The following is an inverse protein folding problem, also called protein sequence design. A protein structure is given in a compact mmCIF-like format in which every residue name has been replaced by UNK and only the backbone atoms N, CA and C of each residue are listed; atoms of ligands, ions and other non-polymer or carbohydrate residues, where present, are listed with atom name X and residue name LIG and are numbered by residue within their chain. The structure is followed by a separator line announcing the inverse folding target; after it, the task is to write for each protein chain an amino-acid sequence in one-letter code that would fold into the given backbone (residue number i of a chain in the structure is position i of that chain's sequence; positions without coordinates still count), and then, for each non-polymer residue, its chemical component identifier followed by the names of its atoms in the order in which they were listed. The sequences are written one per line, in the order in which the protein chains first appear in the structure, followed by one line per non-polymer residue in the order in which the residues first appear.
data_IF_406683611322
#
_entry.id   IF_406683611322
#
_cell.length_a   1.000
_cell.length_b   1.000
_cell.length_c   1.000
_cell.angle_alpha   90.00
_cell.angle_beta   90.00
_cell.angle_gamma   90.00
#
_symmetry.space_group_name_H-M   'P 1'
#
loop_
_entity.id
_entity.type
_entity.pdbx_description
1 polymer ?
#
# COMPACT_ATOMS: atom_id res chain seq x y z
N UNK A 1 -2.18 -50.30 -55.94
CA UNK A 1 -2.71 -49.67 -55.56
C UNK A 1 -1.59 -48.36 -54.32
N UNK A 2 -2.00 -47.21 -54.63
CA UNK A 2 -1.22 -45.93 -54.19
C UNK A 2 -1.54 -45.18 -53.06
N UNK A 3 -1.42 -45.36 -51.62
CA UNK A 3 -2.21 -44.51 -50.70
C UNK A 3 -1.34 -42.98 -50.50
N UNK A 4 -2.10 -42.13 -51.25
CA UNK A 4 -1.69 -40.34 -51.02
C UNK A 4 -2.10 -40.28 -49.57
N UNK A 5 -1.17 -39.67 -49.09
CA UNK A 5 -0.70 -38.83 -47.92
C UNK A 5 -1.34 -37.50 -47.58
N UNK A 6 -2.36 -37.05 -47.69
CA UNK A 6 -2.71 -35.67 -47.54
C UNK A 6 -1.91 -34.74 -46.49
N UNK A 7 -1.06 -34.22 -46.65
CA UNK A 7 -0.76 -33.25 -45.47
C UNK A 7 -1.67 -32.43 -45.10
N UNK A 8 -2.89 -32.57 -43.95
CA UNK A 8 -3.58 -31.20 -43.40
C UNK A 8 -2.88 -30.73 -42.74
N UNK A 9 -1.85 -29.99 -42.90
CA UNK A 9 -1.22 -28.89 -42.41
C UNK A 9 -1.93 -27.70 -41.87
N UNK A 10 -2.85 -28.56 -40.50
CA UNK A 10 -3.49 -27.43 -39.81
C UNK A 10 -2.66 -25.89 -39.64
N UNK A 11 -2.31 -25.01 -40.69
CA UNK A 11 -1.86 -24.00 -40.02
C UNK A 11 -2.24 -23.29 -39.02
N UNK A 12 -1.58 -23.22 -37.39
CA UNK A 12 -2.32 -22.58 -36.55
C UNK A 12 -2.04 -21.06 -36.43
N UNK A 13 -2.89 -19.91 -36.60
CA UNK A 13 -3.20 -18.71 -36.73
C UNK A 13 -2.39 -18.16 -35.83
N UNK A 14 -1.12 -17.22 -36.34
CA UNK A 14 -0.35 -16.53 -35.35
C UNK A 14 -1.10 -15.36 -34.84
N UNK A 15 -1.69 -15.19 -33.40
CA UNK A 15 -2.58 -14.21 -32.75
C UNK A 15 -1.49 -13.31 -32.42
N UNK A 16 -1.23 -11.80 -32.70
CA UNK A 16 -0.44 -11.08 -32.37
C UNK A 16 -1.11 -10.14 -31.33
N UNK A 17 0.10 -10.32 -30.01
CA UNK A 17 0.03 -10.37 -28.94
C UNK A 17 -0.80 -8.64 -28.57
N UNK A 18 -1.72 -8.43 -28.02
CA UNK A 18 -2.06 -7.30 -27.44
C UNK A 18 -1.06 -6.20 -26.92
N UNK A 19 -1.46 -5.17 -26.81
CA UNK A 19 -0.19 -4.42 -26.07
C UNK A 19 -0.55 -4.59 -24.52
N UNK A 20 -2.08 -4.86 -23.89
CA UNK A 20 -1.67 -5.54 -22.46
C UNK A 20 -1.29 -6.55 -22.03
N UNK A 21 -1.59 -7.63 -23.17
CA UNK A 21 -0.44 -9.20 -22.86
C UNK A 21 0.43 -8.75 -23.09
N UNK A 22 1.85 -7.91 -23.90
CA UNK A 22 2.64 -7.82 -24.16
C UNK A 22 3.42 -6.79 -22.20
N UNK A 23 2.67 -5.90 -21.88
CA UNK A 23 2.51 -5.37 -20.36
C UNK A 23 2.79 -6.48 -19.30
N UNK A 24 1.62 -7.28 -19.28
CA UNK A 24 1.47 -8.26 -18.34
C UNK A 24 2.62 -9.66 -18.49
N UNK A 25 3.02 -9.49 -19.81
CA UNK A 25 4.77 -10.40 -19.76
C UNK A 25 5.84 -10.03 -19.48
N UNK A 26 5.66 -8.36 -19.65
CA UNK A 26 6.78 -7.36 -19.44
C UNK A 26 7.04 -7.53 -17.73
N UNK A 27 5.81 -7.10 -16.69
CA UNK A 27 5.23 -7.04 -15.53
C UNK A 27 5.77 -8.28 -14.79
N UNK A 28 5.39 -9.72 -15.64
CA UNK A 28 6.15 -11.08 -15.22
C UNK A 28 7.50 -11.32 -15.30
N UNK A 29 8.09 -10.47 -15.78
CA UNK A 29 9.70 -11.01 -16.42
C UNK A 29 10.53 -9.74 -15.24
N UNK A 30 10.13 -8.68 -14.85
CA UNK A 30 10.21 -7.83 -13.78
C UNK A 30 10.31 -8.25 -12.75
N UNK A 31 9.07 -8.83 -12.11
CA UNK A 31 9.19 -9.71 -10.89
C UNK A 31 10.20 -10.27 -10.77
N UNK A 32 10.46 -11.40 -11.86
CA UNK A 32 11.16 -12.76 -12.09
C UNK A 32 12.74 -12.03 -11.90
N UNK A 33 13.40 -11.04 -12.53
CA UNK A 33 14.49 -10.50 -12.18
C UNK A 33 14.59 -10.29 -10.86
N UNK A 34 13.87 -9.19 -10.33
CA UNK A 34 13.62 -8.99 -8.81
C UNK A 34 13.82 -10.22 -8.14
N UNK A 35 13.05 -11.63 -7.85
CA UNK A 35 13.68 -12.64 -7.25
C UNK A 35 14.19 -12.98 -7.10
N UNK A 36 15.32 -12.96 -8.51
CA UNK A 36 16.33 -13.76 -8.65
C UNK A 36 17.34 -13.27 -8.00
N UNK A 37 17.53 -11.85 -8.16
CA UNK A 37 18.68 -10.85 -7.94
C UNK A 37 18.79 -10.78 -6.55
N UNK A 38 17.36 -10.80 -5.85
CA UNK A 38 17.48 -10.89 -4.05
C UNK A 38 18.15 -12.19 -3.50
N UNK A 39 18.11 -13.43 -4.41
CA UNK A 39 18.39 -14.40 -3.90
C UNK A 39 17.51 -15.02 -2.71
N UNK A 40 16.14 -14.36 -2.47
CA UNK A 40 14.85 -15.23 -1.86
C UNK A 40 14.00 -15.44 -2.44
N UNK A 41 13.38 -16.62 -1.72
CA UNK A 41 12.69 -17.41 -1.74
C UNK A 41 11.05 -16.43 -1.53
N UNK A 42 10.33 -16.95 -2.86
CA UNK A 42 8.84 -16.64 -2.73
C UNK A 42 8.10 -16.21 -1.44
N UNK A 43 8.41 -17.16 -0.80
CA UNK A 43 7.80 -17.01 0.70
C UNK A 43 8.74 -15.86 1.65
N UNK A 44 9.81 -15.38 1.23
CA UNK A 44 10.56 -14.56 2.03
C UNK A 44 9.97 -13.19 1.63
N UNK A 45 10.09 -12.76 0.17
CA UNK A 45 9.49 -12.08 0.00
C UNK A 45 7.89 -11.32 0.00
N UNK A 46 6.65 -12.44 0.31
CA UNK A 46 5.33 -12.40 0.84
C UNK A 46 5.64 -12.17 2.26
N UNK A 47 6.05 -12.73 2.86
CA UNK A 47 6.24 -12.01 3.81
C UNK A 47 7.31 -10.63 4.79
N UNK A 48 8.32 -10.20 4.21
CA UNK A 48 8.33 -9.01 4.12
C UNK A 48 7.59 -8.24 3.08
N UNK A 49 6.76 -8.28 2.38
CA UNK A 49 5.71 -7.19 1.99
C UNK A 49 4.86 -7.13 3.03
N UNK A 50 4.49 -7.87 3.54
CA UNK A 50 3.20 -8.52 4.77
C UNK A 50 4.00 -7.33 6.26
N UNK A 51 4.74 -7.92 5.90
CA UNK A 51 5.70 -7.21 7.14
C UNK A 51 5.53 -5.81 7.33
N UNK A 52 5.85 -5.46 6.04
CA UNK A 52 6.63 -3.34 5.63
C UNK A 52 4.62 -3.16 5.77
N UNK A 53 3.66 -3.90 5.04
CA UNK A 53 2.40 -3.38 5.54
C UNK A 53 2.11 -3.03 6.51
N UNK A 54 2.00 -4.02 7.43
CA UNK A 54 1.58 -3.87 8.74
C UNK A 54 2.83 -2.68 9.71
N UNK A 55 3.97 -2.65 9.41
CA UNK A 55 4.21 -1.62 10.44
C UNK A 55 4.30 -0.20 9.68
N UNK A 56 3.71 0.01 8.22
CA UNK A 56 3.00 1.25 7.77
C UNK A 56 1.76 1.03 8.59
N UNK A 57 0.76 0.46 8.28
CA UNK A 57 -0.38 0.14 9.06
C UNK A 57 -0.46 0.70 10.92
N UNK A 58 0.58 0.33 11.58
CA UNK A 58 0.98 0.83 12.89
C UNK A 58 1.01 2.50 12.90
N UNK A 59 2.23 2.69 11.89
CA UNK A 59 2.09 4.16 12.00
C UNK A 59 1.55 4.75 11.60
N UNK A 60 0.31 4.33 10.68
CA UNK A 60 -0.65 5.53 10.11
C UNK A 60 -1.79 5.32 11.01
N UNK A 61 -2.13 4.46 12.31
CA UNK A 61 -3.14 4.14 13.35
C UNK A 61 -2.28 5.47 14.57
N UNK A 62 -1.03 5.20 15.06
CA UNK A 62 -0.42 6.17 15.46
C UNK A 62 -0.04 7.80 15.26
N UNK A 63 -0.45 8.05 13.92
CA UNK A 63 -0.41 9.26 13.42
C UNK A 63 -2.21 9.97 13.50
N UNK A 64 -3.09 9.03 13.30
CA UNK A 64 -4.64 9.10 13.51
C UNK A 64 -4.69 9.47 14.68
N UNK A 65 -4.27 8.26 15.85
CA UNK A 65 -4.54 9.19 17.30
C UNK A 65 -4.02 10.56 17.54
N UNK A 66 -2.61 11.08 17.15
CA UNK A 66 -2.14 12.08 17.49
C UNK A 66 -2.92 13.11 16.88
N UNK A 67 -3.38 13.11 15.61
CA UNK A 67 -4.39 14.12 15.18
C UNK A 67 -5.72 14.22 15.71
N UNK A 68 -6.19 13.27 16.18
CA UNK A 68 -7.23 13.14 16.78
C UNK A 68 -7.04 13.95 18.28
N UNK A 69 -6.18 13.99 19.20
CA UNK A 69 -5.34 14.19 20.37
C UNK A 69 -5.40 15.77 20.30
N UNK A 70 -4.53 15.89 18.49
CA UNK A 70 -4.68 17.70 18.95
C UNK A 70 -5.86 18.37 18.34
N UNK A 71 -6.95 17.32 17.30
CA UNK A 71 -7.93 18.02 17.37
C UNK A 71 -9.21 18.25 18.56
N UNK A 72 -8.83 17.53 19.38
CA UNK A 72 -9.74 17.90 20.91
C UNK A 72 -8.99 18.96 22.09
N UNK A 73 -7.65 19.19 21.83
CA UNK A 73 -6.87 20.85 22.04
C UNK A 73 -7.33 21.70 21.38
N UNK A 74 -7.51 21.64 20.22
CA UNK A 74 -7.80 22.42 19.13
C UNK A 74 -9.46 23.30 19.83
N UNK A 75 -10.60 21.74 19.76
CA UNK A 75 -11.52 22.28 20.41
C UNK A 75 -11.70 22.98 21.79
N UNK A 76 -11.04 22.29 22.45
CA UNK A 76 -10.82 23.17 23.81
C UNK A 76 -10.35 24.49 24.16
N UNK A 77 -9.36 24.30 22.76
CA UNK A 77 -8.51 26.02 22.90
C UNK A 77 -9.68 27.25 22.35
N UNK A 78 -10.80 26.81 21.29
CA UNK A 78 -11.17 27.23 20.78
C UNK A 78 -12.50 27.91 21.66
N UNK A 79 -12.80 26.78 21.87
CA UNK A 79 -13.99 26.96 23.42
C UNK A 79 -13.83 27.71 24.52
N UNK A 80 -12.53 27.80 24.79
CA UNK A 80 -12.36 28.57 25.89
C UNK A 80 -12.40 30.40 25.61
N UNK A 81 -12.57 30.88 24.88
CA UNK A 81 -12.93 31.91 23.66
C UNK A 81 -14.40 32.20 23.44
N UNK A 82 -15.36 31.14 23.65
CA UNK A 82 -16.58 31.16 23.61
C UNK A 82 -17.65 32.71 24.31
N UNK A 83 -18.26 32.44 23.71
CA UNK A 83 -19.00 34.13 24.53
C UNK A 83 -19.90 32.84 25.28
N UNK A 84 -20.18 31.86 25.44
CA UNK A 84 -21.42 31.27 26.25
C UNK A 84 -20.41 30.74 27.28
N UNK A 85 -21.22 31.43 28.53
CA UNK A 85 -20.03 30.76 30.22
C UNK A 85 -20.65 29.38 29.84
N UNK A 86 -21.19 28.66 29.56
CA UNK A 86 -20.74 27.42 30.12
C UNK A 86 -20.15 26.23 29.23
N UNK A 87 -19.83 26.67 28.13
CA UNK A 87 -19.08 26.43 27.21
C UNK A 87 -17.80 26.44 28.00
N UNK A 88 -17.05 27.88 28.12
CA UNK A 88 -16.25 28.29 28.85
C UNK A 88 -15.98 27.53 29.63
N UNK A 89 -16.64 27.22 30.80
CA UNK A 89 -16.64 26.62 31.94
C UNK A 89 -15.76 25.41 32.06
N UNK A 90 -17.12 24.76 31.01
CA UNK A 90 -16.30 23.22 30.40
C UNK A 90 -15.02 22.91 29.86
N UNK A 91 -14.85 24.40 28.92
CA UNK A 91 -13.48 24.56 27.95
C UNK A 91 -12.41 24.17 29.43
N UNK A 92 -12.57 24.61 30.34
CA UNK A 92 -11.49 25.32 31.27
C UNK A 92 -11.09 23.90 31.88
N UNK A 93 -12.18 23.13 32.48
CA UNK A 93 -11.84 21.73 32.79
C UNK A 93 -11.40 20.37 31.99
N UNK A 94 -11.73 20.85 30.37
CA UNK A 94 -11.45 19.88 29.77
C UNK A 94 -9.33 20.30 29.57
N UNK A 95 -9.30 21.61 29.78
CA UNK A 95 -7.77 21.95 29.48
C UNK A 95 -7.23 21.25 30.50
N UNK A 96 -7.32 21.57 31.56
CA UNK A 96 -6.87 20.97 32.83
C UNK A 96 -6.93 19.93 33.00
N UNK A 97 -8.03 18.67 32.43
CA UNK A 97 -7.58 17.31 32.72
C UNK A 97 -6.82 17.19 31.27
N UNK A 98 -6.68 17.26 29.76
CA UNK A 98 -5.32 17.15 29.19
C UNK A 98 -4.20 17.63 29.96
N UNK A 99 -4.05 18.36 30.60
CA UNK A 99 -2.70 18.83 31.15
C UNK A 99 -2.33 19.64 29.97
N UNK A 100 -2.75 20.81 29.42
CA UNK A 100 -2.04 21.91 28.52
C UNK A 100 -1.81 22.79 29.02
N UNK A 101 -0.28 23.13 28.41
CA UNK A 101 0.62 24.30 28.71
C UNK A 101 0.13 25.58 28.67
N UNK A 102 0.04 26.31 29.15
CA UNK A 102 -0.93 27.96 29.41
C UNK A 102 -0.25 28.66 27.94
N UNK A 103 0.94 28.39 28.00
CA UNK A 103 1.25 29.41 26.28
C UNK A 103 1.02 28.33 25.02
N UNK A 104 0.12 27.16 25.00
CA UNK A 104 -0.29 26.50 23.92
C UNK A 104 -1.29 27.45 23.54
N UNK A 105 -0.90 27.30 22.01
CA UNK A 105 -1.99 28.31 21.21
C UNK A 105 -2.30 27.66 20.01
N UNK A 106 -3.97 27.93 19.86
CA UNK A 106 -4.49 27.27 18.56
C UNK A 106 -3.71 27.29 16.92
N UNK A 107 -2.76 28.25 17.11
CA UNK A 107 -1.86 28.22 15.79
C UNK A 107 -0.94 27.29 15.65
N UNK A 108 -0.06 27.21 16.50
CA UNK A 108 0.57 26.30 17.36
C UNK A 108 -0.06 24.56 17.20
N UNK A 109 -1.31 24.00 17.43
CA UNK A 109 -2.05 22.90 17.24
C UNK A 109 -2.56 22.89 15.81
N UNK A 110 -2.62 24.16 15.28
CA UNK A 110 -3.27 23.48 13.55
C UNK A 110 -2.00 23.63 12.65
N UNK A 111 -0.92 23.91 13.13
CA UNK A 111 0.07 23.47 12.70
C UNK A 111 1.04 22.02 12.67
N UNK A 112 0.77 21.93 13.99
CA UNK A 112 1.25 20.13 13.98
C UNK A 112 0.02 19.04 13.21
N UNK A 113 -1.17 19.95 13.48
CA UNK A 113 -2.02 19.01 12.91
C UNK A 113 -2.11 18.94 11.19
N UNK A 114 -1.38 20.03 10.60
CA UNK A 114 -0.79 19.82 9.43
C UNK A 114 -0.18 19.48 9.00
N UNK A 115 1.15 19.31 9.84
CA UNK A 115 2.89 18.65 9.82
C UNK A 115 1.69 16.74 9.89
N UNK A 116 1.38 16.72 11.08
CA UNK A 116 0.73 14.81 11.01
C UNK A 116 -0.26 14.27 10.01
N UNK A 117 -0.82 15.50 9.39
CA UNK A 117 -1.73 15.27 8.01
C UNK A 117 -0.60 15.02 6.89
N UNK A 118 -0.11 15.89 6.44
CA UNK A 118 1.12 15.53 5.44
C UNK A 118 1.78 14.32 5.88
N UNK A 119 2.38 14.29 6.58
CA UNK A 119 3.14 12.72 7.31
C UNK A 119 2.12 11.50 7.14
N UNK A 120 0.88 11.49 7.48
CA UNK A 120 -0.26 10.89 6.94
C UNK A 120 -0.19 10.19 5.89
N UNK A 121 -0.29 11.38 5.14
CA UNK A 121 -0.73 10.96 3.28
C UNK A 121 0.93 11.07 2.90
N UNK A 122 2.20 11.11 3.59
CA UNK A 122 3.26 10.33 2.68
C UNK A 122 2.92 8.07 3.12
N UNK A 123 2.62 8.25 4.24
CA UNK A 123 2.88 6.74 4.80
C UNK A 123 1.32 6.10 3.94
N UNK A 124 0.05 6.73 3.82
CA UNK A 124 -0.75 6.27 2.75
C UNK A 124 -0.59 6.19 1.21
N UNK A 125 0.29 6.98 0.83
CA UNK A 125 1.02 6.51 -0.44
C UNK A 125 1.99 5.30 -0.24
N UNK A 126 2.64 5.16 0.31
CA UNK A 126 3.79 3.88 0.20
C UNK A 126 2.89 2.59 0.83
N UNK A 127 1.71 3.26 1.82
CA UNK A 127 1.11 1.97 2.06
C UNK A 127 0.10 1.13 0.94
N UNK A 128 -0.65 2.39 -0.11
CA UNK A 128 -1.04 1.21 -1.11
C UNK A 128 0.18 1.06 -2.19
N UNK A 129 1.47 1.50 -2.41
CA UNK A 129 2.76 1.37 -3.56
C UNK A 129 2.55 -0.40 -2.72
N UNK A 130 2.60 -0.84 -1.86
CA UNK A 130 3.18 -1.99 -1.13
C UNK A 130 1.91 -2.91 -1.40
N UNK A 131 0.46 -2.24 -1.61
CA UNK A 131 -0.49 -2.80 -1.47
C UNK A 131 -0.71 -3.75 -2.89
N UNK A 132 -0.20 -2.60 -4.13
CA UNK A 132 -0.07 -2.86 -5.52
C UNK A 132 0.76 -4.17 -5.91
N UNK A 133 1.92 -4.31 -5.26
CA UNK A 133 3.06 -4.74 -5.14
C UNK A 133 2.33 -6.21 -4.66
N UNK A 134 1.50 -6.29 -3.63
CA UNK A 134 1.32 -7.63 -3.26
C UNK A 134 0.26 -8.18 -4.11
N UNK A 135 -0.55 -7.14 -4.50
CA UNK A 135 -1.71 -7.70 -5.86
C UNK A 135 -1.13 -8.21 -6.85
N UNK A 136 0.12 -7.83 -7.45
CA UNK A 136 0.62 -8.34 -8.45
C UNK A 136 1.81 -9.43 -8.11
N UNK A 137 1.88 -9.20 -7.17
CA UNK A 137 2.49 -11.02 -6.64
C UNK A 137 1.82 -11.84 -6.48
N UNK A 138 0.83 -11.72 -5.80
CA UNK A 138 -0.26 -12.88 -5.86
C UNK A 138 -0.54 -13.06 -7.38
N UNK A 139 -1.14 -11.90 -7.90
CA UNK A 139 -2.07 -11.85 -9.65
C UNK A 139 -0.57 -13.03 -10.33
N UNK A 140 0.94 -13.18 -10.24
CA UNK A 140 1.58 -13.72 -11.05
C UNK A 140 1.47 -15.51 -10.91
N UNK A 141 1.56 -15.65 -9.12
CA UNK A 141 1.39 -16.87 -8.74
C UNK A 141 0.15 -17.76 -8.66
N UNK A 142 -0.82 -17.10 -9.02
CA UNK A 142 -2.50 -17.55 -9.68
C UNK A 142 -2.49 -18.00 -10.66
N UNK A 143 -1.76 -17.12 -11.53
CA UNK A 143 -1.82 -17.63 -12.74
C UNK A 143 -1.34 -19.43 -13.02
N UNK A 144 -2.10 -19.78 -13.95
CA UNK A 144 -2.06 -21.16 -13.96
C UNK A 144 -1.01 -21.83 -14.82
N UNK A 145 -0.52 -21.21 -15.92
CA UNK A 145 0.43 -21.28 -16.55
C UNK A 145 1.51 -21.14 -15.80
N UNK A 146 2.27 -20.43 -14.85
CA UNK A 146 3.04 -20.05 -13.94
C UNK A 146 3.73 -21.80 -13.74
N UNK A 147 3.15 -22.33 -13.19
CA UNK A 147 3.96 -24.04 -12.54
C UNK A 147 4.39 -24.56 -14.35
N UNK A 148 3.71 -24.35 -15.22
CA UNK A 148 4.65 -25.11 -16.57
C UNK A 148 5.31 -24.32 -16.96
N UNK A 149 5.38 -22.56 -16.94
CA UNK A 149 6.52 -22.09 -17.36
C UNK A 149 7.79 -22.32 -16.78
N UNK A 150 7.84 -22.49 -15.43
CA UNK A 150 8.54 -22.97 -14.21
C UNK A 150 9.85 -23.89 -15.04
N UNK A 151 8.47 -25.24 -15.41
CA UNK A 151 8.99 -26.51 -16.02
C UNK A 151 9.84 -26.63 -16.54
N UNK A 152 9.16 -25.34 -17.52
CA UNK A 152 10.05 -25.65 -18.79
C UNK A 152 11.53 -24.95 -18.94
N UNK A 153 12.34 -24.10 -17.82
CA UNK A 153 13.17 -23.46 -17.63
C UNK A 153 14.45 -24.32 -16.67
N UNK A 154 13.70 -24.73 -15.60
CA UNK A 154 14.50 -26.11 -15.01
C UNK A 154 14.81 -27.76 -15.82
N UNK A 155 14.24 -27.76 -17.45
CA UNK A 155 15.01 -28.76 -17.93
C UNK A 155 15.46 -28.50 -19.13
N UNK A 156 16.29 -26.79 -19.46
CA UNK A 156 16.77 -26.25 -20.35
C UNK A 156 18.20 -26.03 -19.43
N UNK A 157 18.77 -27.10 -18.47
CA UNK A 157 19.75 -26.48 -17.57
C UNK A 157 20.15 -28.32 -18.18
#
# INVERSE_FOLDING_TARGET
MIRQLTNDSRVIPYRRPTVKSLQEKITEINLFIELTEADKKYQDIKDELVKEIAEIDIKLNQINEKIANLNKMAEVLINLKSEDVSSRKLARYDFLKLNLPESITVEQVSEEIRAFQEELNHYLYEYENLIKNLEMFVKVLNDKDFDKKFSIEILLE
#
